data_IF_921951503977
#
_entry.id   IF_921951503977
#
_cell.length_a   1.000
_cell.length_b   1.000
_cell.length_c   1.000
_cell.angle_alpha   90.00
_cell.angle_beta   90.00
_cell.angle_gamma   90.00
#
_symmetry.space_group_name_H-M   'P 1'
#
loop_
_entity.id
_entity.type
_entity.pdbx_description
1 polymer ?
#
# COMPACT_ATOMS: atom_id res chain seq x y z
N UNK A 1 9.09 -1.20 10.52
CA UNK A 1 9.86 0.06 9.72
C UNK A 1 8.91 0.68 9.08
N UNK A 2 8.24 2.04 8.84
CA UNK A 2 7.68 2.78 8.13
C UNK A 2 8.07 3.64 7.12
N UNK A 3 7.12 2.87 6.12
CA UNK A 3 7.37 3.54 4.57
C UNK A 3 6.51 4.82 4.44
N UNK A 4 7.50 5.63 3.90
CA UNK A 4 7.01 6.92 3.43
C UNK A 4 7.03 7.60 2.30
N UNK A 5 5.83 8.72 1.74
CA UNK A 5 6.06 9.14 -0.06
C UNK A 5 4.83 7.93 -0.63
N UNK A 6 3.90 7.67 -0.15
CA UNK A 6 3.43 6.07 -0.92
C UNK A 6 1.97 7.02 -1.80
N UNK A 7 2.39 7.41 -3.03
CA UNK A 7 1.76 8.04 -3.64
C UNK A 7 0.71 7.61 -4.87
N UNK A 8 1.04 5.95 -4.85
CA UNK A 8 0.60 5.35 -5.32
C UNK A 8 0.06 3.85 -5.29
N UNK A 9 -0.93 2.89 -5.99
CA UNK A 9 -1.40 1.57 -5.76
C UNK A 9 0.06 0.79 -5.82
N UNK A 10 0.84 1.34 -6.68
CA UNK A 10 2.20 0.61 -6.98
C UNK A 10 2.89 0.61 -6.24
N UNK A 11 3.31 1.51 -5.26
CA UNK A 11 4.02 1.70 -4.09
C UNK A 11 3.32 0.99 -2.98
N UNK A 12 2.09 1.34 -2.59
CA UNK A 12 1.50 0.32 -1.63
C UNK A 12 1.53 -1.27 -1.83
N UNK A 13 1.54 -1.61 -2.99
CA UNK A 13 1.63 -3.09 -2.97
C UNK A 13 3.18 -3.64 -3.17
N UNK A 14 4.44 -3.04 -3.48
CA UNK A 14 5.54 -3.32 -3.17
C UNK A 14 5.97 -3.03 -2.04
N UNK A 15 5.63 -2.26 -1.36
CA UNK A 15 6.16 -1.79 0.09
C UNK A 15 5.10 -3.09 1.23
N UNK A 16 4.20 -3.50 0.71
CA UNK A 16 3.43 -4.71 1.39
C UNK A 16 4.04 -5.91 1.16
N UNK A 17 4.77 -6.31 -0.15
CA UNK A 17 5.08 -7.56 -0.29
C UNK A 17 6.72 -7.75 0.57
N UNK A 18 7.28 -6.17 0.29
CA UNK A 18 8.59 -6.46 1.39
C UNK A 18 8.25 -6.54 2.86
N UNK A 19 7.07 -6.88 3.21
CA UNK A 19 6.47 -6.77 4.59
C UNK A 19 6.61 -5.26 5.64
N UNK A 20 6.21 -4.51 4.90
CA UNK A 20 5.82 -3.36 5.03
C UNK A 20 4.42 -2.79 5.81
N UNK A 21 4.18 -3.00 7.11
CA UNK A 21 2.90 -2.99 8.05
C UNK A 21 2.54 -1.64 8.15
N UNK A 22 3.25 -0.60 8.19
CA UNK A 22 2.93 0.63 7.89
C UNK A 22 3.03 1.78 6.79
N UNK A 23 2.81 3.06 7.09
CA UNK A 23 3.20 3.67 5.79
C UNK A 23 2.33 4.90 5.51
N UNK A 24 3.06 5.72 5.18
CA UNK A 24 2.35 7.56 4.73
C UNK A 24 2.35 7.72 3.51
N UNK A 25 1.82 8.97 3.26
CA UNK A 25 1.89 9.16 1.52
C UNK A 25 0.17 9.29 1.18
N UNK A 26 0.50 10.51 -0.03
CA UNK A 26 -0.97 11.28 -0.39
C UNK A 26 -1.90 10.46 -0.89
N UNK A 27 -0.98 9.23 -1.44
CA UNK A 27 -2.81 8.22 -1.59
C UNK A 27 -3.27 7.75 -0.71
N UNK A 28 -2.51 8.16 0.71
CA UNK A 28 -3.93 7.84 1.80
C UNK A 28 -4.69 8.88 2.09
N UNK A 29 -4.05 10.30 2.37
CA UNK A 29 -4.93 11.57 2.41
C UNK A 29 -3.47 12.43 2.20
N UNK A 30 -3.59 13.75 1.70
CA UNK A 30 -3.24 14.74 1.92
C UNK A 30 -2.49 15.25 3.68
N UNK A 31 -1.95 16.01 4.09
CA UNK A 31 -1.84 16.63 5.27
C UNK A 31 -3.45 17.38 5.60
N UNK A 32 -3.41 16.89 6.82
CA UNK A 32 -5.25 17.40 6.95
C UNK A 32 -4.77 18.59 8.43
N UNK A 33 -5.98 19.65 8.08
CA UNK A 33 -5.63 20.80 8.55
C UNK A 33 -6.32 20.66 10.39
N UNK A 34 -5.59 20.78 11.26
CA UNK A 34 -6.13 20.79 12.79
C UNK A 34 -7.29 20.43 13.03
N UNK A 35 -8.24 21.74 12.35
CA UNK A 35 -9.47 21.52 12.86
C UNK A 35 -10.55 20.31 12.19
N UNK A 36 -10.05 19.59 10.89
CA UNK A 36 -10.81 18.63 10.04
C UNK A 36 -9.85 17.37 10.64
N UNK A 37 -9.00 17.33 11.86
CA UNK A 37 -8.32 16.19 12.63
C UNK A 37 -9.50 14.86 12.85
N UNK A 38 -10.57 15.51 14.10
CA UNK A 38 -11.45 15.18 14.51
C UNK A 38 -12.82 13.88 13.23
N UNK A 39 -12.58 14.66 12.42
CA UNK A 39 -14.03 14.42 11.47
C UNK A 39 -12.98 13.38 10.09
N UNK A 40 -11.89 13.59 10.12
CA UNK A 40 -10.98 12.61 9.46
C UNK A 40 -10.92 11.38 10.49
N UNK A 41 -10.48 10.84 11.27
CA UNK A 41 -10.60 10.11 12.77
C UNK A 41 -12.15 9.37 12.62
N UNK A 42 -12.72 9.96 12.54
CA UNK A 42 -14.22 8.82 12.31
C UNK A 42 -14.84 8.32 11.08
N UNK A 43 -13.68 8.60 9.93
CA UNK A 43 -13.81 7.43 8.74
C UNK A 43 -13.56 6.50 8.84
N UNK A 44 -14.27 5.17 8.68
CA UNK A 44 -14.03 3.39 8.63
C UNK A 44 -13.00 3.81 7.18
N UNK A 45 -11.96 3.78 7.90
CA UNK A 45 -11.00 3.31 6.59
C UNK A 45 -10.38 1.82 6.74
N UNK A 46 -10.73 1.55 5.71
CA UNK A 46 -10.58 -0.20 5.75
C UNK A 46 -9.02 -0.45 6.12
N UNK A 47 -8.43 -1.17 7.17
CA UNK A 47 -7.40 -1.95 7.30
C UNK A 47 -6.65 -2.37 6.10
N UNK A 48 -5.74 -1.25 5.41
CA UNK A 48 -5.01 -1.80 4.05
C UNK A 48 -5.63 -2.74 3.02
N UNK A 49 -6.15 -1.76 2.14
CA UNK A 49 -6.91 -2.94 1.27
C UNK A 49 -5.78 -2.92 0.09
N UNK A 50 -5.09 -4.46 -0.07
CA UNK A 50 -3.79 -4.42 -0.46
C UNK A 50 -4.74 -4.64 -2.02
N UNK A 51 -4.67 -4.68 -3.65
CA UNK A 51 -5.59 -5.44 -4.12
C UNK A 51 -4.76 -6.69 -4.37
N UNK A 52 -5.48 -7.63 -4.41
CA UNK A 52 -4.63 -9.24 -4.14
C UNK A 52 -3.60 -9.52 -5.23
N UNK A 53 -2.80 -9.17 -4.45
CA UNK A 53 -1.40 -9.98 -5.08
C UNK A 53 -1.46 -11.47 -5.75
N UNK A 54 -1.44 -11.72 -6.68
CA UNK A 54 -1.71 -13.13 -7.09
C UNK A 54 -0.11 -13.99 -6.34
N UNK A 55 -0.22 -14.32 -4.94
CA UNK A 55 0.95 -14.79 -4.56
C UNK A 55 0.69 -16.21 -5.77
N UNK A 56 1.88 -16.37 -6.31
CA UNK A 56 1.96 -17.59 -6.86
C UNK A 56 3.20 -18.09 -6.24
N UNK A 57 2.58 -18.88 -4.72
CA UNK A 57 3.24 -19.61 -3.97
C UNK A 57 3.65 -21.20 -4.47
N UNK A 58 4.02 -21.41 -5.84
CA UNK A 58 4.62 -22.66 -6.12
C UNK A 58 5.74 -22.37 -7.17
N UNK A 59 6.74 -23.13 -6.37
CA UNK A 59 7.92 -23.51 -7.49
C UNK A 59 7.97 -23.29 -8.44
N UNK A 60 8.22 -22.64 -9.35
CA UNK A 60 8.20 -22.09 -11.01
C UNK A 60 9.60 -22.19 -11.35
N UNK A 61 10.03 -23.40 -11.33
CA UNK A 61 11.35 -23.71 -12.23
C UNK A 61 10.43 -23.52 -13.64
N UNK A 62 11.23 -22.33 -14.19
CA UNK A 62 10.95 -22.36 -15.78
C UNK A 62 10.00 -21.46 -16.31
N UNK A 63 10.63 -20.32 -17.27
CA UNK A 63 9.65 -19.66 -18.00
C UNK A 63 8.86 -18.39 -18.01
N UNK A 64 9.33 -17.46 -17.70
CA UNK A 64 9.33 -15.56 -18.00
C UNK A 64 7.65 -15.43 -18.09
N UNK A 65 7.41 -15.23 -16.99
CA UNK A 65 6.47 -13.45 -17.31
C UNK A 65 6.63 -12.57 -16.58
N UNK A 66 7.57 -11.68 -17.09
CA UNK A 66 8.01 -10.08 -16.98
C UNK A 66 6.63 -9.61 -15.64
N UNK A 67 6.50 -9.08 -14.64
CA UNK A 67 5.95 -8.35 -14.52
C UNK A 67 6.93 -6.73 -14.44
N UNK A 68 6.08 -6.15 -13.90
CA UNK A 68 6.67 -4.39 -14.61
C UNK A 68 7.30 -4.38 -15.94
N UNK A 69 6.60 -3.58 -16.71
CA UNK A 69 6.26 -2.70 -17.59
C UNK A 69 5.55 -1.41 -17.31
#
# INVERSE_FOLDING_TARGET
MIAEGIETERHLTQLHWLGCDAGQGSYFARPIPSEDLLDFLTIQIPRWSVPAVTECHTECHGDRKEPFS
#
